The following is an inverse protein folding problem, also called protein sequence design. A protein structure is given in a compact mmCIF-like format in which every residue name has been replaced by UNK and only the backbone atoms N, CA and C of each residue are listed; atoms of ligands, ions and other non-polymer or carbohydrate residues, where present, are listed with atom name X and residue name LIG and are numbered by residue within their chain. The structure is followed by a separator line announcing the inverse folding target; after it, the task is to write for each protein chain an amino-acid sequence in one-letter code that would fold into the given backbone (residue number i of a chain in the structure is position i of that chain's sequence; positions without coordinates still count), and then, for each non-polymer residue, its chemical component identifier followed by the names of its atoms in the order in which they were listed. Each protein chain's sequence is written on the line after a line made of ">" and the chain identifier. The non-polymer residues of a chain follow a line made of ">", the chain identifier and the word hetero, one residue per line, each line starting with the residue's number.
data_IF_019801918607
#
_entry.id   IF_019801918607
#
_cell.length_a   1.000
_cell.length_b   1.000
_cell.length_c   1.000
_cell.angle_alpha   90.00
_cell.angle_beta   90.00
_cell.angle_gamma   90.00
#
_symmetry.space_group_name_H-M   'P 1'
#
loop_
_entity.id
_entity.type
_entity.pdbx_description
1 polymer ?
#
# COMPACT_ATOMS: atom_id res chain seq x y z
N UNK A 1 -9.41 9.17 14.26
CA UNK A 1 -9.22 7.23 13.31
C UNK A 1 -10.34 7.84 12.20
N UNK A 2 -10.22 9.01 11.31
CA UNK A 2 -10.95 9.31 10.53
C UNK A 2 -10.24 9.80 9.28
N UNK A 3 -8.96 9.77 8.89
CA UNK A 3 -7.99 10.08 7.97
C UNK A 3 -7.59 9.27 6.99
N UNK A 4 -7.59 8.00 7.60
CA UNK A 4 -6.66 6.85 6.47
C UNK A 4 -7.87 6.23 5.97
N UNK A 5 -8.87 6.25 6.40
CA UNK A 5 -10.43 5.77 5.26
C UNK A 5 -10.84 6.76 4.23
N UNK A 6 -10.44 7.84 4.53
CA UNK A 6 -10.46 8.92 3.38
C UNK A 6 -9.63 8.82 2.33
N UNK A 7 -8.37 7.57 2.47
CA UNK A 7 -7.64 8.05 1.32
C UNK A 7 -7.99 6.25 0.20
N UNK A 8 -8.25 5.67 1.57
CA UNK A 8 -8.44 3.90 1.09
C UNK A 8 -9.84 4.28 -0.37
N UNK A 9 -10.54 5.23 0.34
CA UNK A 9 -11.79 5.31 -0.29
C UNK A 9 -11.81 6.06 -2.18
N UNK A 10 -10.13 6.99 -2.16
CA UNK A 10 -9.86 7.30 -3.39
C UNK A 10 -9.65 6.44 -4.56
N UNK A 11 -10.10 5.67 -5.09
CA UNK A 11 -9.61 5.29 -6.39
C UNK A 11 -8.92 5.76 -7.54
N UNK A 12 -8.70 6.69 -6.86
CA UNK A 12 -8.08 7.82 -8.13
C UNK A 12 -6.68 7.39 -8.08
N UNK A 13 -5.79 7.09 -9.49
CA UNK A 13 -4.69 6.24 -9.26
C UNK A 13 -3.65 7.56 -9.19
N UNK A 14 -4.38 8.90 -9.31
CA UNK A 14 -3.13 9.94 -8.78
C UNK A 14 -3.07 9.87 -7.32
N UNK A 15 -3.63 9.15 -6.62
CA UNK A 15 -3.59 9.21 -5.18
C UNK A 15 -1.87 8.27 -5.11
N UNK A 16 -1.63 7.53 -6.16
CA UNK A 16 -0.52 6.62 -5.59
C UNK A 16 0.71 6.84 -5.27
N UNK A 17 1.16 8.23 -5.44
CA UNK A 17 2.63 8.70 -5.08
C UNK A 17 2.01 9.48 -3.87
N UNK A 18 1.01 9.75 -3.00
CA UNK A 18 0.80 9.88 -1.81
C UNK A 18 0.64 8.77 -0.83
N UNK A 19 0.18 8.02 -1.34
CA UNK A 19 -0.06 6.63 -0.52
C UNK A 19 1.43 5.86 -0.68
N UNK A 20 2.31 6.28 -1.77
CA UNK A 20 3.48 5.63 -1.57
C UNK A 20 4.35 6.00 -0.38
N UNK A 21 4.30 7.14 0.35
CA UNK A 21 5.08 8.03 1.00
C UNK A 21 4.69 7.44 2.28
N UNK A 22 3.14 7.23 2.55
CA UNK A 22 2.93 6.72 3.79
C UNK A 22 3.23 5.35 4.15
N UNK A 23 4.18 4.16 2.86
CA UNK A 23 4.66 3.46 3.55
C UNK A 23 5.81 3.34 4.24
N UNK A 24 5.91 4.36 5.02
CA UNK A 24 7.63 4.77 5.82
C UNK A 24 6.96 5.52 6.66
N UNK A 25 5.40 5.81 7.20
CA UNK A 25 4.84 6.53 8.74
C UNK A 25 5.42 5.72 9.34
N UNK A 26 5.52 6.84 10.69
CA UNK A 26 5.75 6.08 12.38
C UNK A 26 4.89 5.28 12.20
N UNK A 27 3.81 5.39 12.20
CA UNK A 27 2.65 4.77 12.92
C UNK A 27 2.57 3.24 12.12
N UNK A 28 2.26 2.48 12.38
CA UNK A 28 2.40 0.91 11.80
C UNK A 28 0.71 1.03 10.67
N UNK A 29 0.14 1.37 11.92
CA UNK A 29 -1.31 0.68 10.87
C UNK A 29 -1.30 1.80 9.85
N UNK A 30 -0.80 2.62 9.32
CA UNK A 30 -0.39 3.82 8.62
C UNK A 30 -0.46 3.14 7.50
N UNK A 31 0.87 2.38 7.63
CA UNK A 31 1.82 1.72 6.87
C UNK A 31 0.93 0.61 5.94
N UNK A 32 0.20 -0.32 6.61
CA UNK A 32 -0.73 -1.41 6.74
C UNK A 32 -1.85 -1.11 5.97
N UNK A 33 -2.35 -0.08 6.46
CA UNK A 33 -3.45 0.60 5.85
C UNK A 33 -2.93 1.31 4.12
N UNK A 34 -2.16 2.08 3.88
CA UNK A 34 -1.25 2.34 3.27
C UNK A 34 -0.85 1.25 1.74
N UNK A 35 -0.01 -0.17 2.46
CA UNK A 35 0.10 -1.20 1.29
C UNK A 35 -1.58 -1.71 1.50
N UNK A 36 -2.47 -1.77 1.61
CA UNK A 36 -3.55 -2.29 1.44
C UNK A 36 -4.14 -1.66 0.12
N UNK A 37 -4.38 -0.07 0.26
CA UNK A 37 -4.44 0.97 -0.67
C UNK A 37 -3.71 0.72 -1.96
N UNK A 38 -2.68 0.43 -2.00
CA UNK A 38 -1.84 0.26 -3.24
C UNK A 38 -1.92 -0.89 -3.82
N UNK A 39 -2.62 -2.41 -3.16
CA UNK A 39 -2.45 -3.01 -3.71
C UNK A 39 -4.49 -2.96 -4.48
N UNK A 40 -5.20 -2.39 -4.05
CA UNK A 40 -6.21 -2.43 -4.32
C UNK A 40 -6.53 -1.17 -6.07
N UNK A 41 -5.47 -0.47 -5.41
CA UNK A 41 -5.08 0.40 -7.00
C UNK A 41 -4.73 -0.15 -7.88
N UNK A 42 -3.67 -1.60 -7.83
CA UNK A 42 -3.64 -2.45 -9.03
C UNK A 42 -2.50 -1.85 -9.51
N UNK A 43 -2.02 -0.82 -9.44
CA UNK A 43 -0.92 -0.23 -10.14
C UNK A 43 0.83 -0.79 -10.55
N UNK A 44 0.90 -0.77 -11.57
CA UNK A 44 2.25 -1.76 -11.33
C UNK A 44 3.28 -0.87 -11.29
N UNK A 45 3.28 0.37 -11.00
CA UNK A 45 4.16 1.29 -10.89
C UNK A 45 4.56 2.15 -9.34
N UNK A 46 3.50 1.23 -8.27
CA UNK A 46 3.62 1.09 -6.78
C UNK A 46 4.47 0.05 -6.84
N UNK A 47 4.82 -0.88 -7.50
CA UNK A 47 5.69 -2.42 -6.88
C UNK A 47 7.14 -2.33 -6.67
N UNK A 48 7.62 -0.86 -7.13
CA UNK A 48 9.17 -1.20 -6.26
C UNK A 48 9.06 -0.43 -4.83
N UNK A 49 7.99 0.46 -4.07
CA UNK A 49 7.59 0.65 -3.29
C UNK A 49 7.39 -0.56 -2.16
N UNK A 50 6.35 -0.86 -2.38
CA UNK A 50 5.83 -2.15 -1.92
C UNK A 50 6.55 -2.99 -1.60
N UNK A 51 7.93 -3.82 -2.26
CA UNK A 51 8.64 -4.20 -2.20
C UNK A 51 9.85 -3.93 -1.45
N UNK A 52 9.97 -2.69 -1.64
CA UNK A 52 11.04 -1.64 0.14
C UNK A 52 10.01 -2.01 0.98
N UNK A 53 8.65 -2.19 0.89
CA UNK A 53 8.00 -2.47 2.38
C UNK A 53 8.46 -4.11 3.07
N UNK A 54 8.23 -5.08 2.09
CA UNK A 54 8.65 -6.41 2.65
C UNK A 54 9.42 -6.84 3.38
N UNK A 55 10.07 -5.49 3.83
CA UNK A 55 10.98 -6.11 5.18
C UNK A 55 10.51 -5.14 6.41
N UNK A 56 9.15 -4.18 6.44
CA UNK A 56 8.82 -3.55 7.86
C UNK A 56 8.83 -4.43 9.02
N UNK A 57 9.25 -3.56 10.01
CA UNK A 57 9.34 -4.32 11.66
C UNK A 57 7.91 -4.42 11.37
N UNK A 58 7.26 -3.90 11.19
CA UNK A 58 5.61 -4.71 11.55
C UNK A 58 5.39 -6.11 10.74
N UNK A 59 4.50 -6.96 11.76
CA UNK A 59 4.53 -8.28 10.87
C UNK A 59 2.97 -8.00 10.18
N UNK A 60 1.95 -7.16 10.34
CA UNK A 60 0.89 -6.85 10.18
C UNK A 60 1.17 -6.29 8.56
N UNK A 61 2.01 -5.10 8.78
CA UNK A 61 2.37 -4.33 7.23
C UNK A 61 3.01 -5.18 6.62
N UNK A 62 4.13 -6.65 7.12
CA UNK A 62 4.80 -7.19 6.16
C UNK A 62 3.53 -7.93 5.26
N UNK A 63 2.71 -8.47 5.68
CA UNK A 63 1.65 -9.42 4.92
C UNK A 63 0.97 -8.65 4.12
N UNK A 64 0.41 -7.35 4.75
CA UNK A 64 -0.42 -6.75 3.85
C UNK A 64 0.35 -6.23 2.77
N UNK A 65 1.48 -6.06 2.30
CA UNK A 65 2.20 -5.78 1.33
C UNK A 65 2.19 -7.08 0.69
N UNK A 66 2.31 -8.06 0.91
CA UNK A 66 2.52 -9.55 0.21
C UNK A 66 1.22 -9.68 -0.20
N UNK A 67 0.45 -9.50 0.48
CA UNK A 67 -0.86 -9.03 -0.22
C UNK A 67 -1.33 -8.36 -1.27
N UNK A 68 -0.90 -7.03 -1.16
CA UNK A 68 -0.50 -6.16 -2.16
C UNK A 68 0.54 -6.73 -3.49
N UNK A 69 1.23 -7.08 -3.43
CA UNK A 69 2.16 -7.59 -4.68
C UNK A 69 1.18 -8.01 -5.29
N UNK A 70 0.65 -9.28 -4.68
CA UNK A 70 -0.59 -10.37 -5.26
C UNK A 70 -1.19 -9.55 -6.40
N UNK A 71 -1.66 -8.75 -5.26
CA UNK A 71 -3.06 -8.19 -6.12
C UNK A 71 -3.11 -7.19 -7.56
N UNK A 72 -1.59 -6.74 -7.40
CA UNK A 72 -0.56 -6.19 -8.42
C UNK A 72 -0.28 -7.10 -9.72
N UNK A 73 0.03 -8.15 -8.98
CA UNK A 73 0.55 -9.38 -9.97
C UNK A 73 0.06 -9.80 -10.73
N UNK A 74 -1.42 -9.89 -10.08
CA UNK A 74 -2.67 -10.99 -10.59
C UNK A 74 -3.62 -9.75 -12.05
N UNK A 75 -2.96 -8.34 -12.02
CA UNK A 75 -3.98 -7.79 -12.82
C UNK A 75 -3.03 -7.61 -14.82
N UNK A 76 -1.69 -8.15 -14.32
CA UNK A 76 -0.74 -8.26 -15.21
C UNK A 76 -0.93 -9.16 -16.13
N UNK A 77 -1.74 -9.88 -15.73
CA UNK A 77 -1.91 -11.73 -16.47
C UNK A 77 -3.27 -11.31 -17.52
#
# INVERSE_FOLDING_TARGET
>A
MRAVRALGQVRDAAAAPAVVGLLSHAISNLRKEAALALGELRDPATLPALRGALEDRDPEVRKAVRIAIAQVGDDAR
#
